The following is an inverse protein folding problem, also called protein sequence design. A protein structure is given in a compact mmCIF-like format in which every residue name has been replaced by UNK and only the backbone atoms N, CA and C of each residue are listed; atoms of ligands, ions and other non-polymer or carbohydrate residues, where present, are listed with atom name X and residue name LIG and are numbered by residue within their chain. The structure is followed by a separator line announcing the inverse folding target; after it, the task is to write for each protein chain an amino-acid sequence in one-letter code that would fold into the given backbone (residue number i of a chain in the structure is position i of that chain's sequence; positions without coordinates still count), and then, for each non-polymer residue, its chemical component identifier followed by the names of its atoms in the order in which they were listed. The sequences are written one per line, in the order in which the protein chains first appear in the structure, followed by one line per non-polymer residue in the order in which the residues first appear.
data_IF_913914531078
#
_entry.id   IF_913914531078
#
_cell.length_a   1.000
_cell.length_b   1.000
_cell.length_c   1.000
_cell.angle_alpha   90.00
_cell.angle_beta   90.00
_cell.angle_gamma   90.00
#
_symmetry.space_group_name_H-M   'P 1'
#
loop_
_entity.id
_entity.type
_entity.pdbx_description
1 polymer ?
#
# COMPACT_ATOMS: atom_id res chain seq x y z
N UNK A 1 -38.82 23.62 5.01
CA UNK A 1 -37.25 22.83 5.04
C UNK A 1 -36.47 23.62 3.86
N UNK A 2 -35.58 24.11 4.50
CA UNK A 2 -34.63 25.22 3.18
C UNK A 2 -33.43 23.84 2.48
N UNK A 3 -33.52 24.21 1.18
CA UNK A 3 -32.87 23.56 0.09
C UNK A 3 -31.39 23.03 0.85
N UNK A 4 -30.57 22.17 0.57
CA UNK A 4 -28.88 22.60 0.95
C UNK A 4 -28.31 22.62 -0.28
N UNK A 5 -27.95 24.08 -0.12
CA UNK A 5 -26.78 24.72 -0.72
C UNK A 5 -25.64 23.84 -1.32
N UNK A 6 -25.71 24.59 -2.81
CA UNK A 6 -24.48 23.37 -3.66
C UNK A 6 -23.63 23.76 -3.38
N UNK A 7 -22.53 23.27 -3.45
CA UNK A 7 -20.86 23.13 -2.84
C UNK A 7 -20.89 23.88 -4.49
N UNK A 8 -19.93 25.21 -4.20
CA UNK A 8 -19.14 26.32 -5.11
C UNK A 8 -17.98 25.46 -5.80
N UNK A 9 -17.22 24.32 -5.52
CA UNK A 9 -16.40 23.18 -6.17
C UNK A 9 -16.38 22.26 -5.40
N UNK A 10 -15.73 21.12 -6.58
CA UNK A 10 -15.76 19.83 -5.89
C UNK A 10 -13.96 19.59 -6.21
N UNK A 11 -13.66 18.80 -5.12
CA UNK A 11 -11.87 17.83 -5.54
C UNK A 11 -12.32 16.78 -5.60
N UNK A 12 -11.56 16.14 -6.38
CA UNK A 12 -11.79 14.43 -6.64
C UNK A 12 -10.29 14.05 -5.68
N UNK A 13 -10.16 12.82 -5.28
CA UNK A 13 -9.10 12.07 -4.99
C UNK A 13 -8.79 11.29 -6.45
N UNK A 14 -7.99 10.98 -6.44
CA UNK A 14 -7.08 10.16 -7.92
C UNK A 14 -7.37 8.64 -7.71
N UNK A 15 -6.51 7.69 -7.21
CA UNK A 15 -6.76 6.22 -6.46
C UNK A 15 -7.38 6.05 -5.67
N UNK A 16 -8.57 5.22 -6.38
CA UNK A 16 -9.50 3.98 -6.02
C UNK A 16 -10.77 4.89 -6.03
N UNK A 17 -10.92 6.37 -6.51
CA UNK A 17 -11.89 7.49 -6.77
C UNK A 17 -12.15 7.46 -8.20
N UNK A 18 -11.29 7.95 -9.00
CA UNK A 18 -11.44 8.13 -10.59
C UNK A 18 -10.48 7.12 -10.75
N UNK A 19 -9.95 6.16 -10.44
CA UNK A 19 -9.08 5.28 -11.43
C UNK A 19 -9.48 4.23 -10.24
N UNK A 20 -9.56 2.73 -10.50
CA UNK A 20 -9.23 1.69 -9.95
C UNK A 20 -7.94 1.18 -9.73
N UNK A 21 -7.28 1.67 -8.79
CA UNK A 21 -5.86 1.42 -8.92
C UNK A 21 -5.23 0.29 -7.79
N UNK A 22 -6.35 -0.14 -6.93
CA UNK A 22 -6.29 -0.71 -5.88
C UNK A 22 -6.04 -2.47 -6.33
N UNK A 23 -6.39 -2.77 -7.43
CA UNK A 23 -6.10 -3.95 -8.20
C UNK A 23 -4.76 -4.18 -8.19
N UNK A 24 -4.18 -3.49 -8.95
CA UNK A 24 -2.55 -3.25 -9.62
C UNK A 24 -2.40 -2.99 -8.11
N UNK A 25 -2.36 -2.59 -7.14
CA UNK A 25 -1.39 -2.76 -6.15
C UNK A 25 -1.72 -3.38 -4.99
N UNK A 26 -2.13 -4.59 -5.01
CA UNK A 26 -3.04 -5.39 -4.45
C UNK A 26 -2.60 -6.45 -5.34
N UNK A 27 -1.98 -6.23 -6.57
CA UNK A 27 -1.25 -7.76 -7.13
C UNK A 27 0.36 -7.46 -6.77
N UNK A 28 0.95 -6.52 -6.93
CA UNK A 28 2.04 -5.85 -6.74
C UNK A 28 2.43 -6.51 -5.09
N UNK A 29 2.13 -6.08 -4.88
CA UNK A 29 1.85 -6.52 -2.72
C UNK A 29 2.05 -7.87 -2.70
N UNK A 30 1.20 -8.67 -3.73
CA UNK A 30 1.45 -9.90 -3.35
C UNK A 30 2.36 -10.48 -4.06
N UNK A 31 3.12 -10.13 -5.31
CA UNK A 31 4.43 -10.65 -5.73
C UNK A 31 5.55 -10.00 -4.74
N UNK A 32 5.65 -9.21 -4.23
CA UNK A 32 6.71 -8.64 -3.16
C UNK A 32 6.23 -9.69 -2.08
N UNK A 33 5.70 -10.15 -1.37
CA UNK A 33 5.32 -10.60 -0.54
C UNK A 33 6.06 -11.84 -0.82
N UNK A 34 4.96 -12.62 -1.70
CA UNK A 34 5.32 -14.36 -2.31
C UNK A 34 7.13 -13.92 -2.39
N UNK A 35 7.98 -13.17 -2.45
CA UNK A 35 9.34 -12.68 -3.10
C UNK A 35 10.31 -12.99 -1.95
N UNK A 36 9.47 -12.86 -0.84
CA UNK A 36 9.52 -12.96 0.43
C UNK A 36 9.44 -13.96 1.33
N UNK A 37 8.86 -14.88 0.77
CA UNK A 37 8.05 -16.33 1.47
C UNK A 37 6.87 -15.64 2.29
N UNK A 38 6.54 -15.11 1.55
CA UNK A 38 4.74 -14.72 2.70
C UNK A 38 3.95 -14.97 1.67
N UNK A 39 3.11 -15.52 2.05
CA UNK A 39 1.48 -15.24 1.06
C UNK A 39 0.69 -14.40 1.51
N UNK A 40 0.42 -13.11 1.17
CA UNK A 40 -0.77 -12.08 1.36
C UNK A 40 -2.13 -12.87 1.37
N UNK A 41 -2.85 -12.72 2.00
CA UNK A 41 -4.31 -13.13 2.82
C UNK A 41 -5.05 -12.17 2.59
N UNK A 42 -6.46 -12.37 3.05
CA UNK A 42 -7.27 -11.18 3.42
C UNK A 42 -7.26 -10.61 4.52
N UNK A 43 -6.39 -11.33 5.55
CA UNK A 43 -6.16 -11.59 7.06
C UNK A 43 -5.07 -9.87 6.88
N UNK A 44 -4.36 -9.81 5.49
CA UNK A 44 -3.38 -8.70 5.66
C UNK A 44 -4.03 -7.39 4.92
N UNK A 45 -5.06 -7.63 4.29
CA UNK A 45 -5.61 -6.05 3.66
C UNK A 45 -5.69 -5.18 4.59
N UNK A 46 -6.13 -5.39 5.36
CA UNK A 46 -6.35 -3.41 6.38
C UNK A 46 -4.79 -3.23 6.55
N UNK A 47 -3.65 -3.91 6.33
CA UNK A 47 -2.03 -3.45 6.71
C UNK A 47 -1.78 -2.96 5.32
N UNK A 48 -2.64 -3.26 4.35
CA UNK A 48 -1.62 -2.92 2.77
C UNK A 48 -2.57 -2.15 2.20
N UNK A 49 -4.02 -2.58 1.91
CA UNK A 49 -4.88 -1.78 1.20
C UNK A 49 -4.88 -0.33 1.74
N UNK A 50 -4.75 1.24 1.05
CA UNK A 50 -4.94 2.62 1.30
C UNK A 50 -4.22 2.77 2.33
N UNK A 51 -2.95 2.34 2.79
CA UNK A 51 -1.94 2.54 3.71
C UNK A 51 -0.96 3.12 2.67
N UNK A 52 0.19 3.96 3.87
CA UNK A 52 1.14 4.86 2.54
C UNK A 52 2.32 3.18 2.18
N UNK A 53 3.14 3.38 0.95
CA UNK A 53 3.79 2.24 1.10
C UNK A 53 5.36 1.63 2.03
N UNK A 54 5.45 2.68 2.44
CA UNK A 54 6.22 2.12 4.12
C UNK A 54 5.31 1.62 5.19
N UNK A 55 4.43 1.89 5.69
CA UNK A 55 3.43 1.17 6.34
C UNK A 55 3.64 -0.55 5.71
N UNK A 56 2.65 -0.47 4.27
CA UNK A 56 2.91 -2.05 3.70
C UNK A 56 4.32 -2.50 4.02
N UNK A 57 4.93 -1.90 3.66
CA UNK A 57 6.84 -2.21 4.04
C UNK A 57 6.89 -2.96 4.90
N UNK A 58 6.49 -2.22 6.18
CA UNK A 58 6.62 -2.57 7.45
C UNK A 58 5.76 -3.85 7.53
N UNK A 59 4.85 -3.49 7.72
CA UNK A 59 3.68 -5.04 8.08
C UNK A 59 4.54 -6.29 7.17
N UNK A 60 4.75 -6.17 5.80
CA UNK A 60 5.28 -7.24 5.05
C UNK A 60 6.92 -7.98 5.69
N UNK A 61 7.90 -6.58 6.21
CA UNK A 61 8.59 -7.12 7.18
C UNK A 61 8.59 -7.82 8.39
N UNK A 62 7.71 -7.51 8.56
CA UNK A 62 7.16 -8.12 10.05
C UNK A 62 6.74 -9.62 10.16
N UNK A 63 5.62 -9.64 8.72
CA UNK A 63 5.05 -11.32 8.59
C UNK A 63 6.02 -12.14 8.36
N UNK A 64 6.97 -11.37 7.41
CA UNK A 64 7.76 -12.20 6.50
C UNK A 64 9.22 -12.97 7.06
N UNK A 65 9.49 -12.26 8.18
CA UNK A 65 11.18 -12.27 8.38
C UNK A 65 12.08 -12.87 7.33
N UNK A 66 11.88 -12.40 6.50
CA UNK A 66 12.35 -13.21 4.93
C UNK A 66 13.90 -12.07 4.49
N UNK A 67 14.70 -12.82 3.92
CA UNK A 67 15.78 -12.27 3.05
C UNK A 67 15.59 -11.00 2.44
N UNK A 68 15.56 -9.62 2.94
CA UNK A 68 15.09 -8.35 1.59
C UNK A 68 16.22 -8.49 0.44
N UNK A 69 17.01 -9.19 0.70
CA UNK A 69 18.41 -9.31 -0.52
C UNK A 69 17.80 -10.11 -1.74
N UNK A 70 16.93 -10.82 -1.84
CA UNK A 70 15.75 -11.77 -2.38
C UNK A 70 14.81 -10.77 -3.27
N UNK A 71 14.21 -9.37 -3.38
CA UNK A 71 13.48 -8.65 -3.73
C UNK A 71 14.44 -7.40 -4.88
N UNK A 72 13.88 -7.78 -6.48
CA UNK A 72 13.68 -6.94 -7.22
C UNK A 72 14.47 -5.48 -6.73
N UNK A 73 15.39 -4.82 -6.84
CA UNK A 73 15.73 -3.61 -6.66
C UNK A 73 15.83 -3.22 -4.95
N UNK A 74 15.74 -4.32 -4.19
CA UNK A 74 15.99 -3.70 -2.89
C UNK A 74 17.40 -3.32 -2.70
N UNK A 75 17.40 -1.74 -2.05
CA UNK A 75 18.54 -1.11 -1.92
C UNK A 75 19.14 -1.55 -0.87
N UNK A 76 20.25 -1.46 -1.05
CA UNK A 76 21.16 -2.04 0.62
C UNK A 76 21.57 -0.65 1.15
N UNK A 77 20.83 0.19 1.11
CA UNK A 77 20.40 1.33 2.17
C UNK A 77 19.62 1.29 3.15
N UNK A 78 20.08 1.33 4.47
CA UNK A 78 19.37 1.66 5.84
C UNK A 78 18.31 2.98 5.43
N UNK A 79 16.52 3.00 5.25
CA UNK A 79 16.28 4.14 5.34
C UNK A 79 16.24 4.39 6.93
N UNK A 80 16.87 5.86 6.81
CA UNK A 80 17.59 7.09 7.48
C UNK A 80 16.05 7.72 7.99
N UNK A 81 14.85 7.59 8.76
CA UNK A 81 13.81 8.76 8.76
C UNK A 81 14.64 10.19 8.88
N UNK A 82 13.71 10.48 8.34
CA UNK A 82 13.95 12.38 8.44
C UNK A 82 13.51 12.90 9.79
N UNK A 83 14.37 13.76 10.67
CA UNK A 83 13.50 14.47 12.01
C UNK A 83 11.93 14.86 11.90
#
# INVERSE_FOLDING_TARGET
MKAPTAPAAVLFDMDGTLVDTEVLWWETAREVAAGLGHRLTDADAPEVVGRAVADTAAHLIEVTSGDLSTLPGAATGRATAPE
#
